data_IF_026448841474
#
_entry.id   IF_026448841474
#
_cell.length_a   1.000
_cell.length_b   1.000
_cell.length_c   1.000
_cell.angle_alpha   90.00
_cell.angle_beta   90.00
_cell.angle_gamma   90.00
#
_symmetry.space_group_name_H-M   'P 1'
#
loop_
_entity.id
_entity.type
_entity.pdbx_description
1 polymer ?
#
# COMPACT_ATOMS: atom_id res chain seq x y z
N UNK A 1 47.86 31.30 16.88
CA UNK A 1 46.81 31.20 17.96
C UNK A 1 45.71 30.84 16.89
N UNK A 2 45.37 29.78 16.87
CA UNK A 2 44.05 28.67 15.99
C UNK A 2 43.32 28.80 16.43
N UNK A 3 41.83 29.52 16.53
CA UNK A 3 40.82 28.76 17.04
C UNK A 3 40.06 27.86 15.99
N UNK A 4 40.40 26.41 16.55
CA UNK A 4 39.10 25.72 16.26
C UNK A 4 37.73 25.82 16.61
N UNK A 5 36.79 25.95 15.48
CA UNK A 5 35.21 25.89 15.91
C UNK A 5 35.20 24.85 16.36
N UNK A 6 34.34 24.99 17.57
CA UNK A 6 33.58 23.95 18.08
C UNK A 6 32.34 23.12 17.27
N UNK A 7 31.84 22.68 16.63
CA UNK A 7 30.97 22.44 15.81
C UNK A 7 29.86 21.84 17.18
N UNK A 8 29.42 22.65 17.75
CA UNK A 8 28.00 22.39 18.26
C UNK A 8 26.88 21.34 17.43
N UNK A 9 26.86 20.07 18.18
CA UNK A 9 26.04 19.12 17.44
C UNK A 9 24.44 19.54 18.06
N UNK A 10 23.78 20.33 17.40
CA UNK A 10 22.66 20.54 17.34
C UNK A 10 22.13 19.27 16.94
N UNK A 11 21.38 18.94 18.42
CA UNK A 11 20.12 17.56 18.37
C UNK A 11 19.23 18.57 18.23
N UNK A 12 18.43 18.05 16.90
CA UNK A 12 16.98 18.33 16.64
C UNK A 12 15.88 18.47 17.93
N UNK A 13 15.49 19.45 17.81
CA UNK A 13 14.39 19.03 18.86
C UNK A 13 13.32 17.59 18.82
N UNK A 14 12.41 17.10 19.35
CA UNK A 14 11.74 15.96 19.03
C UNK A 14 10.90 16.33 17.84
N UNK A 15 10.53 17.55 17.91
CA UNK A 15 9.48 17.90 16.96
C UNK A 15 9.91 18.03 15.20
N UNK A 16 10.81 18.40 15.14
CA UNK A 16 12.07 17.93 13.68
C UNK A 16 12.29 16.25 13.21
N UNK A 17 12.20 15.58 14.50
CA UNK A 17 12.25 14.24 14.48
C UNK A 17 11.55 13.43 14.09
N UNK A 18 10.10 13.96 14.83
CA UNK A 18 8.78 13.43 14.28
C UNK A 18 8.71 13.71 13.39
N UNK A 19 8.75 14.68 12.61
CA UNK A 19 8.21 15.25 11.49
C UNK A 19 8.98 15.09 9.77
N UNK A 20 10.40 14.50 10.53
CA UNK A 20 10.89 13.86 9.33
C UNK A 20 10.22 12.01 9.53
N UNK A 21 9.52 11.92 10.08
CA UNK A 21 8.67 10.24 9.86
C UNK A 21 7.10 10.64 9.69
N UNK A 22 6.93 11.71 8.92
CA UNK A 22 5.26 12.55 8.73
C UNK A 22 5.06 10.55 7.86
N UNK A 23 5.55 9.78 6.64
CA UNK A 23 5.05 8.92 6.19
C UNK A 23 4.22 7.61 7.57
N UNK A 24 5.35 7.29 7.85
CA UNK A 24 4.73 6.27 9.59
C UNK A 24 3.57 6.94 10.14
N UNK A 25 3.87 8.23 10.52
CA UNK A 25 2.41 9.24 11.31
C UNK A 25 0.97 8.66 10.22
N UNK A 26 1.51 9.10 9.07
CA UNK A 26 0.09 9.20 8.08
C UNK A 26 -0.36 7.74 8.11
N UNK A 27 0.30 6.41 8.11
CA UNK A 27 0.19 5.03 8.09
C UNK A 27 -0.27 4.58 9.50
N UNK A 28 0.03 4.69 10.82
CA UNK A 28 -0.78 4.65 11.83
C UNK A 28 -2.01 5.11 11.66
N UNK A 29 -2.15 6.34 11.52
CA UNK A 29 -3.01 7.43 11.69
C UNK A 29 -4.39 6.41 10.62
N UNK A 30 -3.70 6.44 9.06
CA UNK A 30 -4.69 5.75 8.64
C UNK A 30 -5.24 4.18 8.90
N UNK A 31 -4.07 3.41 9.92
CA UNK A 31 -4.30 2.28 10.75
C UNK A 31 -5.37 2.30 11.64
N UNK A 32 -5.35 2.77 12.25
CA UNK A 32 -6.07 3.69 13.17
C UNK A 32 -7.59 3.58 12.80
N UNK A 33 -7.80 4.78 11.84
CA UNK A 33 -9.22 5.07 10.94
C UNK A 33 -9.80 3.82 10.26
N UNK A 34 -9.29 3.33 9.83
CA UNK A 34 -9.44 1.43 8.75
C UNK A 34 -9.65 0.59 10.07
N UNK A 35 -9.35 0.65 11.45
CA UNK A 35 -9.70 -0.47 12.66
C UNK A 35 -10.91 0.04 13.26
N UNK A 36 -11.02 1.12 13.41
CA UNK A 36 -11.78 1.73 14.60
C UNK A 36 -13.29 1.42 14.48
N UNK A 37 -14.01 0.59 13.12
CA UNK A 37 -14.85 -0.11 13.43
C UNK A 37 -15.21 -1.19 12.78
N UNK A 38 -13.74 -1.85 13.17
CA UNK A 38 -13.87 -3.17 12.94
C UNK A 38 -13.40 -3.38 12.31
N UNK A 39 -12.75 -4.83 11.59
CA UNK A 39 -11.80 -5.04 10.49
C UNK A 39 -11.98 -6.46 10.03
N UNK A 40 -12.90 -6.31 8.35
CA UNK A 40 -13.35 -7.71 7.55
C UNK A 40 -12.21 -8.02 6.30
N UNK A 41 -12.05 -8.93 5.86
CA UNK A 41 -11.96 -9.47 4.63
C UNK A 41 -11.97 -8.17 3.40
N UNK A 42 -12.70 -7.83 3.58
CA UNK A 42 -13.65 -7.31 2.46
C UNK A 42 -13.00 -5.65 2.46
N UNK A 43 -12.67 -5.24 3.48
CA UNK A 43 -11.52 -3.79 3.82
C UNK A 43 -10.41 -3.75 3.50
N UNK A 44 -10.08 -5.14 4.10
CA UNK A 44 -8.60 -5.33 3.64
C UNK A 44 -8.01 -5.66 2.31
N UNK A 45 -8.54 -6.79 2.03
CA UNK A 45 -8.76 -7.23 0.43
C UNK A 45 -8.92 -5.72 -0.44
N UNK A 46 -9.77 -4.61 -0.25
CA UNK A 46 -9.98 -3.13 -1.09
C UNK A 46 -8.69 -2.44 -0.55
N UNK A 47 -8.14 -2.31 0.76
CA UNK A 47 -6.68 -1.77 1.22
C UNK A 47 -5.75 -2.08 0.55
N UNK A 48 -5.32 -3.66 -0.13
CA UNK A 48 -4.30 -4.10 -0.41
C UNK A 48 -4.59 -3.89 -2.02
N UNK A 49 -5.71 -3.88 -2.51
CA UNK A 49 -5.92 -3.85 -3.63
C UNK A 49 -5.10 -2.28 -4.55
N UNK A 50 -5.17 -1.14 -3.58
CA UNK A 50 -5.03 0.02 -4.00
C UNK A 50 -3.52 -0.08 -3.77
N UNK A 51 -3.10 -0.63 -2.63
CA UNK A 51 -1.74 -0.48 -2.02
C UNK A 51 -1.00 -1.08 -3.57
N UNK A 52 -1.58 -2.42 -3.69
CA UNK A 52 -0.86 -2.88 -5.17
C UNK A 52 -0.58 -2.33 -5.96
N UNK A 53 -2.23 -1.58 -6.52
CA UNK A 53 -2.74 -0.59 -7.61
C UNK A 53 -1.41 0.79 -7.75
N UNK A 54 -0.89 1.28 -6.36
CA UNK A 54 0.19 2.43 -6.09
C UNK A 54 1.40 1.99 -6.89
N UNK A 55 2.12 0.99 -6.97
CA UNK A 55 3.06 0.01 -6.96
C UNK A 55 2.66 0.13 -8.81
N UNK A 56 1.99 -0.74 -9.07
CA UNK A 56 1.37 -0.75 -10.82
C UNK A 56 1.39 0.57 -11.49
N UNK A 57 0.77 1.75 -11.03
CA UNK A 57 0.56 2.85 -11.32
C UNK A 57 2.33 3.66 -11.32
N UNK A 58 2.83 3.18 -10.27
CA UNK A 58 4.47 3.97 -10.37
C UNK A 58 5.30 3.10 -11.52
N UNK A 59 4.99 2.24 -11.70
CA UNK A 59 5.97 1.14 -12.62
C UNK A 59 5.46 1.87 -14.23
N UNK A 60 3.92 1.73 -14.46
CA UNK A 60 3.40 1.98 -15.85
C UNK A 60 3.70 3.93 -16.06
N UNK A 61 3.54 4.88 -15.14
CA UNK A 61 3.81 5.92 -15.44
C UNK A 61 5.60 6.07 -15.71
N UNK A 62 6.34 5.48 -14.73
CA UNK A 62 7.87 5.26 -14.89
C UNK A 62 8.44 6.33 -13.58
N UNK A 63 7.47 7.01 -12.75
CA UNK A 63 7.46 7.88 -11.93
C UNK A 63 7.49 7.78 -10.52
N UNK A 64 7.94 8.20 -9.57
CA UNK A 64 7.99 6.96 -8.16
C UNK A 64 6.37 7.82 -7.53
N UNK A 65 6.65 8.88 -7.56
CA UNK A 65 5.23 10.13 -7.59
C UNK A 65 3.95 9.53 -8.00
N UNK A 66 3.91 9.00 -8.78
CA UNK A 66 2.36 8.20 -9.20
C UNK A 66 1.50 7.81 -8.38
N UNK A 67 3.01 6.66 -7.73
CA UNK A 67 1.94 6.16 -5.97
C UNK A 67 0.68 7.08 -5.31
N UNK A 68 2.03 7.36 -5.25
CA UNK A 68 0.97 9.08 -3.78
C UNK A 68 -0.22 8.98 -4.86
N UNK A 69 -0.35 9.56 -6.44
CA UNK A 69 -1.70 10.32 -6.50
C UNK A 69 -3.11 8.68 -6.69
N UNK A 70 -2.11 7.63 -6.89
CA UNK A 70 -2.83 6.57 -6.65
C UNK A 70 -3.92 6.25 -5.54
N UNK A 71 -3.68 6.70 -4.71
CA UNK A 71 -4.34 6.50 -3.29
C UNK A 71 -5.38 7.36 -3.40
N UNK A 72 -5.68 8.37 -3.26
CA UNK A 72 -6.84 9.16 -3.73
C UNK A 72 -7.72 8.79 -4.85
N UNK A 73 -7.35 8.30 -6.22
CA UNK A 73 -7.97 7.61 -7.49
C UNK A 73 -8.59 6.51 -6.77
N UNK A 74 -7.48 5.99 -5.99
CA UNK A 74 -8.37 4.56 -5.48
C UNK A 74 -9.27 4.35 -4.97
N UNK A 75 -9.31 5.17 -3.64
CA UNK A 75 -10.42 5.93 -2.48
C UNK A 75 -11.60 6.72 -3.56
N UNK A 76 -11.47 7.41 -4.64
CA UNK A 76 -12.26 7.60 -5.21
C UNK A 76 -13.06 6.64 -6.12
N UNK A 77 -12.45 5.94 -6.69
CA UNK A 77 -13.15 4.43 -7.51
C UNK A 77 -13.96 3.61 -6.55
N UNK A 78 -13.65 3.47 -5.38
CA UNK A 78 -14.28 2.40 -4.22
C UNK A 78 -15.43 3.61 -4.07
N UNK A 79 -15.68 4.88 -3.37
CA UNK A 79 -16.75 5.74 -3.35
C UNK A 79 -17.38 5.56 -4.41
N UNK A 80 -17.02 5.97 -5.53
CA UNK A 80 -17.79 5.93 -7.07
C UNK A 80 -18.84 4.02 -7.38
N UNK A 81 -18.01 3.34 -6.88
CA UNK A 81 -18.57 2.50 -6.48
C UNK A 81 -19.87 2.06 -5.72
N UNK A 82 -19.46 2.80 -4.22
CA UNK A 82 -20.44 3.09 -3.28
C UNK A 82 -21.80 3.59 -3.57
N UNK A 83 -21.18 4.56 -4.60
CA UNK A 83 -22.62 5.52 -5.26
C UNK A 83 -23.06 5.38 -6.62
N UNK A 84 -22.94 4.54 -7.06
CA UNK A 84 -23.55 4.08 -8.42
C UNK A 84 -23.86 2.82 -8.76
N UNK A 85 -23.69 1.93 -7.77
CA UNK A 85 -23.89 0.10 -7.72
C UNK A 85 -23.27 -0.39 -8.77
N UNK A 86 -21.79 0.32 -9.41
CA UNK A 86 -20.41 -0.68 -9.94
C UNK A 86 -19.92 -1.36 -8.66
N UNK A 87 -19.54 -2.34 -9.00
CA UNK A 87 -18.40 -3.13 -8.08
C UNK A 87 -17.05 -2.59 -8.20
N UNK A 88 -17.00 -2.37 -6.73
CA UNK A 88 -15.72 -1.32 -6.47
C UNK A 88 -14.26 -2.08 -7.06
N UNK A 89 -14.42 -3.80 -6.59
CA UNK A 89 -13.29 -4.48 -7.58
C UNK A 89 -13.61 -4.51 -8.92
N UNK A 90 -14.31 -4.43 -9.67
CA UNK A 90 -14.24 -4.38 -10.88
C UNK A 90 -13.58 -2.82 -11.45
N UNK A 91 -14.11 -1.89 -10.83
CA UNK A 91 -13.81 -0.63 -11.24
C UNK A 91 -11.90 -0.79 -10.89
N UNK A 92 -11.62 -1.67 -9.58
CA UNK A 92 -9.79 -1.08 -9.58
C UNK A 92 -8.83 -2.39 -10.89
N UNK A 93 -9.67 -3.40 -11.01
CA UNK A 93 -9.18 -4.26 -11.86
C UNK A 93 -8.95 -3.56 -12.74
N UNK A 94 -10.19 -2.69 -13.65
CA UNK A 94 -10.12 -2.23 -14.76
C UNK A 94 -9.20 -0.67 -14.84
N UNK A 95 -9.25 -0.23 -14.00
CA UNK A 95 -8.22 0.87 -13.57
C UNK A 95 -6.51 0.14 -13.92
N UNK A 96 -5.98 -0.80 -13.19
CA UNK A 96 -4.44 -2.04 -13.33
C UNK A 96 -4.64 -2.51 -14.96
N UNK A 97 -6.00 -2.68 -15.36
CA UNK A 97 -5.69 -3.12 -16.88
C UNK A 97 -5.11 -1.83 -17.73
N UNK A 98 -5.84 -0.82 -17.36
CA UNK A 98 -5.69 0.77 -18.35
C UNK A 98 -4.32 0.92 -17.96
N UNK A 99 -3.88 1.07 -16.96
CA UNK A 99 -2.23 1.03 -16.60
C UNK A 99 -1.21 -0.43 -17.18
N UNK A 100 -1.66 -1.24 -17.21
CA UNK A 100 -0.72 -2.04 -17.98
C UNK A 100 -0.59 -1.52 -19.37
N UNK A 101 -1.83 -1.43 -19.86
CA UNK A 101 -2.03 -0.83 -21.54
C UNK A 101 -0.92 0.16 -21.70
N UNK A 102 -1.48 1.56 -20.64
CA UNK A 102 -0.93 2.40 -20.76
C UNK A 102 1.05 2.40 -20.26
N UNK A 103 1.39 1.47 -20.10
CA UNK A 103 2.60 0.86 -19.63
C UNK A 103 3.07 0.66 -20.81
N UNK A 104 2.44 -0.49 -21.44
CA UNK A 104 2.72 -0.95 -22.27
C UNK A 104 3.78 -0.43 -23.87
N UNK A 105 2.18 0.43 -23.89
CA UNK A 105 2.04 1.84 -24.85
C UNK A 105 3.79 2.63 -24.90
N UNK A 106 3.94 2.92 -23.57
CA UNK A 106 4.29 4.70 -23.42
C UNK A 106 5.92 4.05 -22.64
N UNK A 107 5.73 3.03 -22.22
CA UNK A 107 7.60 2.59 -21.46
C UNK A 107 8.00 1.97 -22.80
N UNK A 108 9.68 2.29 -22.28
CA UNK A 108 10.37 1.48 -23.36
C UNK A 108 10.51 -0.09 -22.89
N UNK A 109 11.32 -1.00 -23.79
CA UNK A 109 10.95 -2.38 -23.80
C UNK A 109 11.93 -2.84 -22.12
N UNK A 110 12.97 -1.71 -21.92
CA UNK A 110 13.38 -2.02 -20.80
C UNK A 110 12.95 -1.64 -19.65
N UNK A 111 11.53 -0.91 -19.37
CA UNK A 111 10.76 -1.19 -18.06
C UNK A 111 9.24 -2.16 -18.68
N UNK A 112 9.82 -3.07 -19.04
CA UNK A 112 8.87 -3.96 -19.09
C UNK A 112 8.87 -5.30 -18.20
N UNK A 113 10.14 -5.32 -17.78
CA UNK A 113 10.25 -6.60 -16.41
C UNK A 113 9.66 -6.08 -14.90
N UNK A 114 9.70 -4.47 -14.68
CA UNK A 114 9.38 -3.84 -13.57
C UNK A 114 7.87 -4.07 -13.86
N UNK A 115 7.30 -3.29 -14.43
CA UNK A 115 5.66 -3.70 -14.90
C UNK A 115 5.27 -4.80 -15.24
N UNK A 116 5.58 -6.05 -15.28
CA UNK A 116 5.23 -7.53 -15.30
C UNK A 116 5.45 -7.63 -14.01
N UNK A 117 6.03 -6.95 -12.96
CA UNK A 117 6.38 -7.57 -11.68
C UNK A 117 5.23 -6.88 -10.89
N UNK A 118 4.81 -6.21 -10.92
CA UNK A 118 4.07 -4.90 -10.21
C UNK A 118 2.43 -5.30 -11.13
N UNK A 119 2.67 -5.86 -12.29
CA UNK A 119 1.23 -6.77 -12.53
C UNK A 119 1.26 -7.96 -12.03
N UNK A 120 2.32 -8.31 -11.94
CA UNK A 120 1.58 -10.08 -11.28
C UNK A 120 1.53 -9.57 -9.57
N UNK A 121 2.14 -8.99 -9.11
CA UNK A 121 1.78 -8.72 -7.57
C UNK A 121 0.32 -7.99 -7.55
N UNK A 122 0.00 -6.73 -8.20
CA UNK A 122 -0.91 -6.86 -8.27
C UNK A 122 -2.03 -7.80 -8.62
N UNK A 123 -2.02 -9.17 -9.57
CA UNK A 123 -2.87 -9.78 -9.62
C UNK A 123 -3.32 -10.89 -8.69
N UNK A 124 -1.37 -10.73 -7.88
CA UNK A 124 -1.52 -12.12 -7.00
C UNK A 124 -1.96 -11.62 -5.96
N UNK A 125 -2.37 -10.53 -4.85
CA UNK A 125 -2.72 -9.84 -3.85
C UNK A 125 -4.47 -9.26 -4.32
N UNK A 126 -4.57 -9.47 -4.97
CA UNK A 126 -5.93 -9.13 -5.87
C UNK A 126 -7.26 -10.36 -5.61
N UNK A 127 -6.03 -11.76 -5.97
CA UNK A 127 -6.59 -12.56 -6.02
C UNK A 127 -6.62 -13.44 -4.35
N UNK A 128 -5.57 -13.06 -3.73
CA UNK A 128 -5.29 -13.45 -2.42
C UNK A 128 -6.56 -12.89 -1.84
N UNK A 129 -7.02 -11.61 -1.69
CA UNK A 129 -7.99 -10.66 -1.34
C UNK A 129 -9.62 -11.18 -1.95
N UNK A 130 -9.98 -11.16 -3.29
CA UNK A 130 -11.09 -11.93 -3.27
C UNK A 130 -10.86 -13.48 -3.11
N UNK A 131 -10.46 -14.56 -3.08
CA UNK A 131 -10.25 -15.91 -2.25
C UNK A 131 -10.95 -15.81 -0.90
N UNK A 132 -9.93 -14.64 0.03
CA UNK A 132 -10.46 -14.09 1.29
C UNK A 132 -11.81 -13.81 1.41
N UNK A 133 -12.86 -13.39 0.35
CA UNK A 133 -14.17 -12.96 0.35
C UNK A 133 -14.78 -14.15 -0.07
N UNK A 134 -14.67 -15.52 -0.38
CA UNK A 134 -15.61 -16.25 -0.85
C UNK A 134 -15.50 -17.62 0.18
N UNK A 135 -14.42 -17.69 1.12
CA UNK A 135 -14.82 -18.74 2.09
C UNK A 135 -15.00 -18.16 3.63
N UNK A 136 -15.22 -19.33 4.86
CA UNK A 136 -15.63 -19.32 6.35
C UNK A 136 -14.77 -18.20 6.37
N UNK A 137 -15.59 -17.02 7.79
CA UNK A 137 -15.22 -16.30 8.29
C UNK A 137 -13.68 -16.49 8.87
N UNK A 138 -13.11 -17.66 9.35
CA UNK A 138 -12.36 -17.82 10.06
C UNK A 138 -10.97 -17.93 8.97
N UNK A 139 -10.99 -18.41 7.80
CA UNK A 139 -9.76 -18.80 7.07
C UNK A 139 -9.58 -17.12 6.03
N UNK A 140 -11.04 -16.52 6.17
CA UNK A 140 -11.27 -15.18 5.40
C UNK A 140 -9.92 -14.03 6.17
N UNK A 141 -10.00 -14.08 7.50
CA UNK A 141 -9.48 -13.40 7.84
C UNK A 141 -7.96 -14.06 7.90
N UNK A 142 -7.40 -15.43 7.90
CA UNK A 142 -5.91 -15.28 7.85
C UNK A 142 -5.48 -15.06 6.50
N UNK A 143 -6.30 -15.07 5.60
CA UNK A 143 -6.21 -15.07 4.37
C UNK A 143 -6.13 -13.14 3.57
N UNK A 144 -7.10 -12.99 4.02
CA UNK A 144 -6.63 -11.12 4.83
C UNK A 144 -5.40 -10.83 4.97
N UNK A 145 -5.00 -11.10 6.37
CA UNK A 145 -4.11 -11.18 7.00
C UNK A 145 -2.38 -11.27 6.30
N UNK A 146 -2.70 -12.23 5.34
CA UNK A 146 -1.67 -13.14 4.50
C UNK A 146 -1.37 -11.66 3.51
N UNK A 147 -2.35 -11.26 2.92
CA UNK A 147 -2.35 -10.59 2.17
C UNK A 147 -1.82 -9.09 2.78
N UNK A 148 -2.35 -8.69 3.71
CA UNK A 148 -1.63 -7.34 4.28
C UNK A 148 -0.07 -7.57 4.73
N UNK A 149 0.07 -8.29 5.02
CA UNK A 149 1.40 -8.69 5.78
C UNK A 149 1.96 -9.36 4.36
N UNK A 150 1.87 -9.82 3.26
CA UNK A 150 2.20 -10.33 2.67
C UNK A 150 2.89 -8.89 1.25
N UNK A 151 2.18 -7.91 1.64
CA UNK A 151 2.08 -6.25 0.74
C UNK A 151 2.79 -5.69 1.34
N UNK A 152 3.30 -5.65 3.00
CA UNK A 152 3.88 -5.11 4.13
C UNK A 152 5.50 -5.56 3.82
N UNK A 153 5.65 -7.23 3.47
CA UNK A 153 7.00 -7.09 3.27
C UNK A 153 7.59 -7.19 1.68
N UNK A 154 6.38 -6.67 0.84
CA UNK A 154 6.83 -5.78 -0.48
C UNK A 154 7.08 -4.77 0.02
N UNK A 155 6.30 -4.44 0.26
CA UNK A 155 6.57 -2.49 0.53
C UNK A 155 8.31 -2.95 1.43
N UNK A 156 8.97 -3.32 2.49
CA UNK A 156 9.86 -2.70 2.91
C UNK A 156 11.08 -3.54 2.10
N UNK A 157 10.82 -4.56 1.09
CA UNK A 157 11.66 -4.75 -0.41
C UNK A 157 11.94 -3.79 -1.05
N UNK A 158 10.63 -2.96 -1.12
CA UNK A 158 10.94 -1.69 -2.24
C UNK A 158 11.26 -0.57 -1.32
N UNK A 159 11.30 -0.24 -0.15
CA UNK A 159 11.74 0.74 0.78
C UNK A 159 13.24 0.70 0.86
N UNK A 160 13.73 -0.48 1.25
CA UNK A 160 15.41 -1.33 0.67
C UNK A 160 15.41 -0.88 -0.58
N UNK A 161 15.04 -1.45 -1.52
CA UNK A 161 15.76 -1.26 -2.82
C UNK A 161 15.64 0.63 -3.38
N UNK A 162 14.70 0.77 -2.79
CA UNK A 162 14.10 2.44 -3.47
C UNK A 162 14.05 2.43 -4.64
N UNK A 163 13.16 1.75 -5.32
CA UNK A 163 13.04 1.37 -6.74
C UNK A 163 11.40 1.44 -6.69
N UNK A 164 10.65 1.65 -8.20
CA UNK A 164 9.28 1.59 -8.09
C UNK A 164 8.60 2.91 -7.66
N UNK A 165 8.55 2.72 -5.93
CA UNK A 165 7.66 3.89 -5.40
C UNK A 165 8.82 4.52 -5.06
N UNK A 166 8.35 5.74 -4.02
CA UNK A 166 9.22 7.00 -2.95
C UNK A 166 9.38 6.10 -1.83
N UNK A 167 10.58 6.21 -0.87
CA UNK A 167 10.65 5.40 -0.05
C UNK A 167 9.11 6.02 1.10
N UNK A 168 8.66 7.07 1.15
CA UNK A 168 7.66 7.60 1.96
C UNK A 168 6.21 6.79 1.65
N UNK A 169 6.04 6.38 0.35
CA UNK A 169 4.75 5.64 0.17
C UNK A 169 4.99 4.38 0.67
N UNK A 170 6.26 3.69 0.42
CA UNK A 170 6.45 1.74 0.88
C UNK A 170 6.37 2.38 2.22
N UNK A 171 7.04 3.47 3.12
CA UNK A 171 6.95 3.22 4.37
C UNK A 171 5.55 3.79 5.33
N UNK A 172 4.49 4.44 4.68
CA UNK A 172 3.19 4.60 4.86
C UNK A 172 2.37 3.54 4.58
N UNK A 173 2.70 1.95 3.56
CA UNK A 173 2.15 0.93 3.15
C UNK A 173 2.82 0.33 3.81
N UNK A 174 3.73 -0.10 4.25
CA UNK A 174 4.36 -1.12 5.39
C UNK A 174 3.95 -0.73 6.69
N UNK A 175 3.67 0.48 7.22
CA UNK A 175 2.98 0.62 8.76
C UNK A 175 1.62 -0.35 8.46
N UNK A 176 1.03 0.26 7.48
CA UNK A 176 -0.67 0.42 7.67
C UNK A 176 -0.94 -1.19 7.58
N UNK A 177 -0.31 -1.92 6.04
CA UNK A 177 -0.47 -3.49 6.03
C UNK A 177 -0.10 -4.00 7.00
N UNK A 178 0.91 -3.90 7.36
CA UNK A 178 2.01 -5.23 8.57
C UNK A 178 0.98 -4.79 10.12
N UNK A 179 0.46 -3.08 10.21
CA UNK A 179 -0.20 -3.55 11.28
C UNK A 179 -1.69 -4.01 11.30
N UNK A 180 -1.68 -3.77 9.68
CA UNK A 180 -3.64 -4.12 9.48
C UNK A 180 -3.34 -5.52 10.00
N UNK A 181 -2.92 -6.34 9.00
CA UNK A 181 -2.60 -7.81 9.21
C UNK A 181 -2.30 -8.80 10.55
N UNK A 182 -1.61 -7.60 11.34
CA UNK A 182 -2.00 -8.13 13.10
C UNK A 182 -3.11 -7.57 13.51
N UNK A 183 -3.51 -6.92 13.81
CA UNK A 183 -4.60 -6.25 14.09
C UNK A 183 -6.00 -7.38 13.39
N UNK A 184 -5.90 -7.85 12.24
CA UNK A 184 -6.39 -8.85 12.17
C UNK A 184 -6.43 -10.08 12.75
N UNK A 185 -5.34 -10.45 12.37
CA UNK A 185 -5.01 -11.77 13.39
C UNK A 185 -5.26 -12.11 14.97
N UNK A 186 -4.96 -10.99 15.84
CA UNK A 186 -5.18 -10.74 16.91
C UNK A 186 -6.48 -10.54 17.45
N UNK A 187 -7.32 -9.83 16.12
CA UNK A 187 -8.86 -9.89 16.74
C UNK A 187 -9.69 -11.16 16.44
N UNK A 188 -9.07 -12.08 15.41
CA UNK A 188 -9.50 -13.43 15.08
C UNK A 188 -9.24 -14.76 16.14
N UNK A 189 -8.10 -14.27 16.97
CA UNK A 189 -7.37 -14.77 17.63
C UNK A 189 -8.43 -14.76 19.50
N UNK A 190 -8.63 -13.41 19.71
CA UNK A 190 -9.04 -13.03 20.93
C UNK A 190 -11.06 -13.30 20.66
N UNK A 191 -11.27 -13.72 19.66
CA UNK A 191 -13.13 -13.85 19.53
C UNK A 191 -13.41 -15.10 19.33
N UNK A 192 -12.38 -16.46 19.39
CA UNK A 192 -12.60 -18.07 19.34
C UNK A 192 -12.12 -17.71 21.14
#
# INVERSE_FOLDING_TARGET
MTTVPTSSTDNPGPLPAVLARWPTLVGLAALIATSAGGVDAHLAATIIMIAALCYLAAAAAGRPAAAWLTIPAGVALVTLGMLTALDAVLLLVLAAAALVIFGLVRRPRSGWPELGLQAAGFAGFTTLGLVAMMVDPVLAAHLAALAAIGHGVWDLVHHRRNRVVGRSLAEFCAVLDLGLGTVILIVTWLAR
#
